data_IF_577748571334
#
_entry.id   IF_577748571334
#
_cell.length_a   1.000
_cell.length_b   1.000
_cell.length_c   1.000
_cell.angle_alpha   90.00
_cell.angle_beta   90.00
_cell.angle_gamma   90.00
#
_symmetry.space_group_name_H-M   'P 1'
#
loop_
_entity.id
_entity.type
_entity.pdbx_description
1 polymer ?
#
# COMPACT_ATOMS: atom_id res chain seq x y z
N UNK A 1 12.11 7.57 0.98
CA UNK A 1 11.85 9.05 0.76
C UNK A 1 12.68 10.17 1.20
N UNK A 2 13.55 10.47 1.18
CA UNK A 2 14.56 11.83 1.47
C UNK A 2 14.35 13.38 1.81
N UNK A 3 14.37 12.99 2.95
CA UNK A 3 14.11 14.36 3.73
C UNK A 3 15.28 15.57 3.67
N UNK A 4 15.19 16.31 2.47
CA UNK A 4 15.76 17.43 2.30
C UNK A 4 16.15 18.58 3.80
N UNK A 5 14.85 18.81 4.48
CA UNK A 5 15.02 19.91 5.28
C UNK A 5 13.53 19.74 6.47
N UNK A 6 13.74 20.31 7.29
CA UNK A 6 12.00 20.53 8.49
C UNK A 6 12.76 21.84 8.91
N UNK A 7 11.49 22.51 9.23
CA UNK A 7 11.52 23.34 10.14
C UNK A 7 10.08 23.46 10.65
N UNK A 8 10.27 22.66 12.41
CA UNK A 8 8.61 22.57 12.99
C UNK A 8 9.15 23.55 14.26
N UNK A 9 8.05 24.33 13.98
CA UNK A 9 7.79 24.93 15.26
C UNK A 9 7.13 24.15 16.50
N UNK A 10 7.31 25.45 17.95
CA UNK A 10 6.78 24.71 19.10
C UNK A 10 5.34 24.28 19.03
N UNK A 11 4.11 24.76 18.28
CA UNK A 11 3.02 24.35 17.74
C UNK A 11 2.92 23.55 17.01
N UNK A 12 3.61 22.31 16.99
CA UNK A 12 3.60 21.39 15.48
C UNK A 12 3.28 22.19 13.95
N UNK A 13 3.47 23.63 14.00
CA UNK A 13 2.86 23.99 12.61
C UNK A 13 4.89 24.33 12.08
N UNK A 14 4.33 23.94 10.39
CA UNK A 14 5.92 24.04 9.88
C UNK A 14 5.91 23.24 8.89
N UNK A 15 7.18 22.98 8.14
CA UNK A 15 7.32 22.77 6.48
C UNK A 15 8.22 21.42 6.74
N UNK A 16 8.24 20.39 5.41
CA UNK A 16 9.20 19.38 5.34
C UNK A 16 9.47 19.55 4.14
N UNK A 17 10.40 19.62 3.42
CA UNK A 17 10.98 19.62 2.27
C UNK A 17 11.62 18.02 2.23
N UNK A 18 10.70 17.30 0.97
CA UNK A 18 11.47 16.00 0.32
C UNK A 18 11.49 15.71 -0.77
N UNK A 19 11.62 14.43 -1.20
CA UNK A 19 11.61 13.80 -2.14
C UNK A 19 11.55 12.57 -2.16
N UNK A 20 10.30 12.45 -3.01
CA UNK A 20 9.94 10.65 -3.45
C UNK A 20 10.90 10.33 -4.19
N UNK A 21 11.75 9.28 -3.68
CA UNK A 21 12.45 8.34 -4.48
C UNK A 21 12.21 7.16 -5.73
N UNK A 22 10.70 6.65 -4.68
CA UNK A 22 10.61 5.31 -5.55
C UNK A 22 8.86 5.33 -4.95
N UNK A 23 7.54 4.83 -5.71
CA UNK A 23 6.66 4.55 -6.09
C UNK A 23 6.06 4.85 -4.47
N UNK A 24 6.63 3.47 -3.32
CA UNK A 24 6.25 3.62 -2.31
C UNK A 24 5.79 5.47 -1.95
N UNK A 25 7.46 5.88 -1.70
CA UNK A 25 7.15 6.92 -1.53
C UNK A 25 6.27 7.96 -1.64
N UNK A 26 5.76 7.59 -2.80
CA UNK A 26 4.47 8.95 -3.35
C UNK A 26 3.19 8.13 -2.95
N UNK A 27 2.82 6.95 -2.63
CA UNK A 27 1.82 6.61 -1.64
C UNK A 27 1.91 7.13 -0.43
N UNK A 28 2.96 7.28 0.23
CA UNK A 28 3.49 7.80 1.30
C UNK A 28 3.04 8.97 1.41
N UNK A 29 3.69 10.16 0.08
CA UNK A 29 3.35 11.49 0.24
C UNK A 29 1.47 11.40 -0.02
N UNK A 30 0.65 10.65 -0.72
CA UNK A 30 -0.52 11.12 -0.98
C UNK A 30 -1.16 10.99 0.65
N UNK A 31 -0.71 9.68 1.73
CA UNK A 31 -1.54 9.93 3.17
C UNK A 31 -0.72 11.14 3.59
N UNK A 32 0.09 11.58 3.14
CA UNK A 32 0.51 12.53 4.30
C UNK A 32 0.30 14.00 3.89
N UNK A 33 -0.41 14.60 2.52
CA UNK A 33 -0.92 15.43 1.86
C UNK A 33 -2.14 15.79 2.54
N UNK A 34 -3.31 16.75 3.05
CA UNK A 34 -4.41 16.92 3.22
C UNK A 34 -4.95 18.14 2.47
N UNK A 35 -6.24 18.41 2.41
CA UNK A 35 -7.04 19.52 1.97
C UNK A 35 -6.64 20.60 3.15
N UNK A 36 -6.72 21.58 2.54
CA UNK A 36 -6.07 22.73 3.15
C UNK A 36 -4.49 23.11 3.28
N UNK A 37 -3.90 22.05 2.77
CA UNK A 37 -1.93 22.62 2.96
C UNK A 37 -1.70 22.80 2.38
N UNK A 38 -0.32 23.33 2.59
CA UNK A 38 0.46 24.54 1.51
C UNK A 38 1.58 23.59 0.36
N UNK A 39 1.23 23.17 -0.62
CA UNK A 39 2.33 22.47 -1.29
C UNK A 39 3.02 23.55 -2.37
N UNK A 40 4.73 23.30 -2.50
CA UNK A 40 5.01 23.86 -3.29
C UNK A 40 5.94 23.27 -4.45
N UNK A 41 5.60 23.49 -4.98
CA UNK A 41 6.24 22.11 -6.47
C UNK A 41 7.04 23.35 -7.94
N UNK A 42 7.87 22.29 -8.09
CA UNK A 42 8.31 22.89 -9.85
C UNK A 42 7.00 22.51 -10.40
N UNK A 43 6.52 23.33 -11.52
CA UNK A 43 5.50 22.93 -12.68
C UNK A 43 5.70 23.49 -13.60
N UNK A 44 5.36 23.27 -15.18
CA UNK A 44 5.59 23.81 -15.99
C UNK A 44 4.05 24.61 -16.54
N UNK A 45 3.65 26.02 -16.78
CA UNK A 45 2.49 26.39 -17.11
C UNK A 45 2.78 27.10 -18.29
N UNK A 46 1.79 26.92 -19.46
CA UNK A 46 1.94 27.55 -20.56
C UNK A 46 1.32 29.02 -20.14
N UNK A 47 2.41 29.70 -20.44
CA UNK A 47 2.22 31.58 -20.76
C UNK A 47 1.98 32.17 -21.84
N UNK A 48 0.92 33.09 -22.47
CA UNK A 48 0.57 34.24 -23.39
C UNK A 48 1.17 34.96 -23.26
N UNK A 49 2.03 35.66 -24.06
CA UNK A 49 2.27 36.94 -23.79
C UNK A 49 1.82 37.84 -25.24
N UNK A 50 1.11 38.49 -24.72
CA UNK A 50 1.15 39.81 -25.88
C UNK A 50 1.55 40.50 -26.36
N UNK A 51 1.74 40.57 -27.33
CA UNK A 51 3.27 41.91 -27.56
C UNK A 51 2.54 42.80 -28.00
N UNK A 52 3.37 44.15 -27.96
CA UNK A 52 2.97 45.62 -28.22
C UNK A 52 2.10 45.72 -29.91
N UNK A 53 2.43 45.01 -30.86
CA UNK A 53 1.85 44.45 -31.86
C UNK A 53 0.73 43.67 -32.34
N UNK A 54 0.07 43.06 -31.40
CA UNK A 54 -1.04 42.80 -31.17
C UNK A 54 -0.77 40.84 -31.82
N UNK A 55 0.35 40.87 -31.69
CA UNK A 55 0.96 38.93 -31.90
C UNK A 55 0.50 38.44 -30.29
N UNK A 56 0.16 37.33 -30.26
CA UNK A 56 0.06 36.14 -29.35
C UNK A 56 0.87 35.55 -29.67
N UNK A 57 2.27 35.66 -28.58
CA UNK A 57 2.83 33.92 -28.17
C UNK A 57 3.10 33.27 -27.23
N UNK A 58 2.48 32.25 -27.24
CA UNK A 58 2.52 31.10 -26.48
C UNK A 58 4.12 30.29 -25.64
N UNK A 59 4.83 30.82 -24.78
CA UNK A 59 5.93 30.14 -24.14
C UNK A 59 5.54 28.96 -22.78
N UNK A 60 6.39 27.46 -22.86
CA UNK A 60 6.38 27.01 -21.98
C UNK A 60 7.26 27.15 -20.65
N UNK A 61 7.28 28.06 -19.29
CA UNK A 61 7.84 28.62 -18.55
C UNK A 61 7.84 27.37 -17.85
N UNK A 62 8.94 27.08 -16.92
CA UNK A 62 8.98 25.99 -15.43
C UNK A 62 9.05 27.17 -14.59
N UNK A 63 8.07 27.05 -13.35
CA UNK A 63 8.22 27.64 -12.11
C UNK A 63 7.67 27.25 -10.91
N UNK A 64 8.23 27.63 -9.78
CA UNK A 64 7.93 27.03 -8.32
C UNK A 64 6.47 27.92 -8.15
N UNK A 65 5.46 26.70 -8.02
CA UNK A 65 4.01 27.19 -7.22
C UNK A 65 4.01 26.90 -5.85
N UNK A 66 3.20 27.68 -5.20
CA UNK A 66 2.70 27.06 -3.96
C UNK A 66 1.57 27.30 -3.78
N UNK A 67 0.53 26.01 -4.13
CA UNK A 67 -0.50 25.67 -3.91
C UNK A 67 -1.24 25.80 -2.61
N UNK A 68 -2.46 26.12 -2.40
CA UNK A 68 -3.92 25.44 -1.10
C UNK A 68 -4.28 24.34 -1.60
N UNK A 69 -3.91 23.24 -0.98
CA UNK A 69 -4.44 22.24 -1.72
C UNK A 69 -6.17 22.00 -1.65
N UNK A 70 -7.00 21.50 -2.91
CA UNK A 70 -8.26 21.80 -2.36
C UNK A 70 -8.52 20.46 -2.70
N UNK A 71 -7.96 19.43 -3.84
CA UNK A 71 -7.96 18.03 -4.30
C UNK A 71 -7.20 17.63 -4.46
N UNK A 72 -6.95 16.33 -3.93
CA UNK A 72 -5.71 15.47 -4.14
C UNK A 72 -6.25 13.96 -5.18
N UNK A 73 -5.82 13.74 -5.74
CA UNK A 73 -6.03 12.27 -6.91
C UNK A 73 -4.50 12.03 -7.13
N UNK A 74 -4.66 10.27 -6.38
CA UNK A 74 -3.55 9.48 -6.90
C UNK A 74 -3.95 8.51 -8.07
N UNK A 75 -2.82 8.37 -8.99
CA UNK A 75 -2.83 7.43 -10.00
C UNK A 75 -1.50 6.22 -9.14
N UNK A 76 -2.31 5.21 -8.96
CA UNK A 76 -1.47 4.18 -8.27
C UNK A 76 -0.48 3.32 -10.15
N UNK A 77 -0.80 3.57 -10.91
CA UNK A 77 -0.30 2.72 -12.37
C UNK A 77 0.85 3.46 -12.40
N UNK A 78 0.47 5.34 -12.74
CA UNK A 78 1.13 5.90 -13.37
C UNK A 78 2.44 6.44 -11.85
N UNK A 79 2.29 6.72 -10.45
CA UNK A 79 2.60 6.73 -9.20
C UNK A 79 2.66 8.40 -9.41
N UNK A 80 1.61 8.52 -9.94
CA UNK A 80 1.36 10.35 -9.87
C UNK A 80 0.87 10.61 -8.84
N UNK A 81 1.19 11.56 -8.18
CA UNK A 81 -0.03 12.64 -7.31
C UNK A 81 -0.41 13.98 -8.18
N UNK A 82 -1.31 14.08 -8.38
CA UNK A 82 -2.35 15.30 -8.95
C UNK A 82 -2.66 16.08 -7.26
N UNK A 83 -2.71 17.33 -7.50
CA UNK A 83 -2.83 18.28 -5.91
C UNK A 83 -3.31 19.48 -6.91
N UNK A 84 -4.79 19.71 -7.00
CA UNK A 84 -5.28 20.21 -7.44
C UNK A 84 -5.80 21.58 -6.23
N UNK A 85 -5.68 23.08 -6.25
CA UNK A 85 -5.61 23.99 -5.85
C UNK A 85 -4.86 25.43 -6.09
N UNK A 86 -5.28 26.42 -5.18
CA UNK A 86 -5.47 28.12 -5.74
C UNK A 86 -3.65 28.21 -5.28
N UNK A 87 -3.00 29.03 -6.47
CA UNK A 87 -2.34 29.76 -5.83
C UNK A 87 -1.95 30.76 -4.66
N UNK A 88 -1.39 30.62 -3.37
CA UNK A 88 -1.04 31.28 -2.04
C UNK A 88 0.01 32.03 -2.43
N UNK A 89 0.87 32.20 -3.05
CA UNK A 89 2.30 33.28 -2.93
C UNK A 89 2.35 33.99 -4.29
N UNK A 90 2.78 35.22 -4.35
CA UNK A 90 2.77 35.66 -5.63
C UNK A 90 4.02 35.03 -6.74
N UNK A 91 3.26 34.85 -7.78
CA UNK A 91 4.26 34.59 -9.06
C UNK A 91 4.34 35.11 -10.48
N UNK A 92 5.30 35.72 -11.11
CA UNK A 92 5.51 35.95 -11.55
C UNK A 92 4.72 35.96 -13.08
N UNK A 93 4.58 34.75 -13.16
CA UNK A 93 3.59 33.95 -14.25
C UNK A 93 2.08 33.61 -13.53
N UNK A 94 2.11 33.70 -12.33
CA UNK A 94 0.44 33.27 -11.94
C UNK A 94 -0.17 34.02 -11.00
N UNK A 95 -1.17 34.51 -11.50
CA UNK A 95 -2.06 35.56 -10.33
C UNK A 95 -2.69 35.02 -8.77
N UNK A 96 -1.92 35.53 -7.65
CA UNK A 96 -2.23 34.96 -6.54
C UNK A 96 -4.30 34.52 -6.66
N UNK A 97 -4.37 33.28 -6.00
CA UNK A 97 -6.12 32.94 -6.05
C UNK A 97 -6.25 32.08 -7.22
N UNK A 98 -5.39 32.17 -8.56
CA UNK A 98 -5.31 31.19 -9.92
C UNK A 98 -5.25 30.24 -9.48
N UNK A 99 -6.28 29.19 -9.94
CA UNK A 99 -6.43 27.80 -10.02
C UNK A 99 -5.35 27.35 -11.03
N UNK A 100 -4.15 25.51 -10.07
CA UNK A 100 -3.50 24.81 -10.88
C UNK A 100 -3.73 24.14 -10.34
N UNK A 101 -3.04 22.80 -10.84
CA UNK A 101 -2.80 21.78 -10.98
C UNK A 101 -1.52 21.00 -10.66
N UNK A 102 -0.73 20.54 -9.46
CA UNK A 102 0.56 20.01 -9.42
C UNK A 102 0.57 18.56 -9.36
N UNK A 103 1.58 18.43 -10.52
CA UNK A 103 1.52 17.01 -10.45
C UNK A 103 2.83 16.21 -10.18
N UNK A 104 3.37 15.61 -9.04
CA UNK A 104 4.43 15.16 -8.14
C UNK A 104 4.66 14.00 -8.85
N UNK A 105 6.15 14.16 -9.14
CA UNK A 105 6.92 12.95 -9.36
C UNK A 105 8.26 12.67 -8.83
N UNK A 106 8.27 11.09 -8.84
CA UNK A 106 9.49 10.58 -8.56
C UNK A 106 10.82 11.25 -9.03
N UNK A 107 11.76 11.72 -7.91
CA UNK A 107 12.54 12.70 -8.34
C UNK A 107 12.82 13.90 -8.24
N UNK A 108 11.17 14.64 -8.01
CA UNK A 108 11.34 15.54 -7.82
C UNK A 108 11.26 16.56 -6.55
N UNK A 109 11.81 17.49 -6.06
CA UNK A 109 12.04 18.01 -4.67
C UNK A 109 10.25 18.82 -4.68
N UNK A 110 10.12 17.99 -3.94
CA UNK A 110 8.72 19.18 -3.28
C UNK A 110 8.86 19.36 -1.77
N UNK A 111 7.70 20.60 -1.32
CA UNK A 111 7.81 21.32 0.04
C UNK A 111 6.47 20.89 0.74
N UNK A 112 5.67 20.56 1.87
CA UNK A 112 4.78 20.65 2.25
C UNK A 112 4.88 21.42 3.52
N UNK A 113 4.08 22.10 3.51
CA UNK A 113 3.56 23.12 4.65
C UNK A 113 2.19 23.03 5.40
N UNK A 114 2.31 22.50 6.83
CA UNK A 114 1.09 21.96 7.26
C UNK A 114 0.76 23.07 8.41
N UNK A 115 -0.35 23.50 8.81
CA UNK A 115 -0.66 24.02 9.89
C UNK A 115 -0.37 23.56 11.15
N UNK A 116 -0.59 22.03 11.33
CA UNK A 116 -0.27 21.28 12.64
C UNK A 116 0.24 20.08 11.41
N UNK A 117 1.18 19.34 12.53
CA UNK A 117 1.96 17.80 11.72
C UNK A 117 1.58 17.12 13.32
N UNK A 118 0.72 16.34 13.27
CA UNK A 118 0.07 15.35 13.94
C UNK A 118 1.42 14.23 14.15
N UNK A 119 1.31 13.77 15.26
CA UNK A 119 2.29 12.58 15.24
C UNK A 119 2.43 11.13 14.51
N UNK A 120 1.16 10.95 13.71
CA UNK A 120 1.42 10.13 12.46
C UNK A 120 2.10 10.36 11.39
N UNK A 121 1.70 11.66 10.88
CA UNK A 121 2.18 12.55 9.94
C UNK A 121 3.85 12.24 10.32
N UNK A 122 4.35 12.58 11.29
CA UNK A 122 6.27 12.58 11.75
C UNK A 122 6.08 10.91 11.81
N UNK A 123 5.80 10.13 12.21
CA UNK A 123 6.12 8.85 12.27
C UNK A 123 6.07 8.11 10.74
N UNK A 124 5.21 8.65 9.96
CA UNK A 124 5.26 7.93 8.55
C UNK A 124 6.32 8.69 7.80
N UNK A 125 6.80 9.85 8.09
CA UNK A 125 7.92 10.65 7.67
C UNK A 125 9.27 9.83 7.88
N UNK A 126 9.12 9.34 9.23
CA UNK A 126 10.47 8.84 9.57
C UNK A 126 10.43 7.24 9.26
N UNK A 127 9.39 6.87 9.42
CA UNK A 127 8.98 5.67 8.76
C UNK A 127 9.76 5.67 6.79
N UNK A 128 9.48 6.28 5.91
CA UNK A 128 9.52 6.75 5.25
C UNK A 128 11.26 7.01 4.45
N UNK A 129 11.66 7.62 5.74
CA UNK A 129 13.41 7.91 5.42
C UNK A 129 14.11 6.41 5.66
N UNK A 130 13.87 5.36 6.35
CA UNK A 130 14.91 4.39 6.84
C UNK A 130 14.47 3.52 5.54
N UNK A 131 15.75 3.55 4.57
CA UNK A 131 16.11 2.59 3.73
C UNK A 131 15.80 1.48 4.14
N UNK A 132 16.41 0.38 5.10
CA UNK A 132 16.24 -0.80 5.71
C UNK A 132 14.67 -1.21 5.85
N UNK A 133 13.37 -0.72 5.48
CA UNK A 133 12.40 -1.25 5.68
C UNK A 133 12.14 -1.04 4.02
N UNK A 134 12.86 -0.98 3.29
CA UNK A 134 12.53 -1.35 1.81
C UNK A 134 12.57 -2.97 1.45
N UNK A 135 11.79 -3.65 1.15
CA UNK A 135 12.16 -5.19 0.98
C UNK A 135 10.95 -5.37 -0.20
N UNK A 136 11.21 -5.08 -1.69
CA UNK A 136 10.53 -5.42 -2.84
C UNK A 136 9.99 -7.39 -2.81
N UNK A 137 9.27 -7.87 -3.06
CA UNK A 137 9.24 -8.79 -3.19
C UNK A 137 8.24 -9.33 -4.46
N UNK A 138 8.41 -10.25 -5.15
CA UNK A 138 7.15 -10.89 -6.44
C UNK A 138 6.71 -11.92 -5.43
N UNK A 139 5.67 -11.95 -6.48
CA UNK A 139 5.17 -13.29 -6.46
C UNK A 139 4.23 -13.45 -7.41
N UNK A 140 3.91 -14.40 -7.82
CA UNK A 140 3.64 -15.26 -9.02
C UNK A 140 2.69 -16.26 -8.63
N UNK A 141 1.26 -16.32 -8.43
CA UNK A 141 0.30 -16.97 -8.17
C UNK A 141 -0.33 -17.26 -9.62
N UNK A 142 -0.31 -18.64 -9.60
CA UNK A 142 -1.00 -19.86 -10.57
C UNK A 142 -2.20 -21.10 -10.57
N UNK A 143 -2.84 -20.80 -11.55
CA UNK A 143 -3.48 -21.82 -11.47
C UNK A 143 -3.87 -22.32 -13.16
N UNK A 144 -3.68 -23.55 -13.51
CA UNK A 144 -4.09 -23.59 -14.97
C UNK A 144 -5.07 -22.52 -15.55
N UNK A 145 -4.52 -22.37 -16.33
CA UNK A 145 -4.92 -20.95 -17.30
C UNK A 145 -4.79 -19.63 -16.54
N UNK A 146 -4.41 -19.36 -15.61
CA UNK A 146 -4.75 -17.98 -15.22
C UNK A 146 -3.68 -17.52 -14.07
N UNK A 147 -2.85 -16.93 -14.41
CA UNK A 147 -1.70 -16.26 -13.85
C UNK A 147 -1.87 -14.65 -12.97
N UNK A 148 -1.55 -14.09 -12.21
CA UNK A 148 -1.03 -12.95 -11.72
C UNK A 148 0.37 -12.80 -11.14
N UNK A 149 1.12 -11.89 -11.93
CA UNK A 149 1.97 -11.42 -10.99
C UNK A 149 1.92 -10.27 -10.46
N UNK A 150 2.35 -10.10 -9.19
CA UNK A 150 2.14 -9.09 -8.13
C UNK A 150 3.85 -8.53 -7.49
N UNK A 151 3.69 -7.58 -7.23
CA UNK A 151 5.26 -6.90 -6.98
C UNK A 151 4.58 -7.03 -5.67
N UNK A 152 5.10 -7.06 -4.27
CA UNK A 152 4.98 -7.10 -3.19
C UNK A 152 5.63 -5.64 -2.48
N UNK A 153 5.34 -4.59 -2.20
CA UNK A 153 6.49 -3.95 -1.52
C UNK A 153 5.38 -3.75 0.03
N UNK A 154 6.97 -2.86 0.56
CA UNK A 154 6.25 -2.88 2.54
C UNK A 154 5.30 -2.12 2.27
N UNK A 155 4.30 -1.82 1.58
CA UNK A 155 2.95 -0.68 1.62
C UNK A 155 2.29 -1.18 0.93
N UNK A 156 2.32 -1.62 -0.35
CA UNK A 156 1.40 -1.94 -1.25
C UNK A 156 1.68 -3.42 -1.61
N UNK A 157 0.19 -3.85 -2.07
CA UNK A 157 0.22 -4.88 -3.04
C UNK A 157 -0.13 -4.40 -4.36
N UNK A 158 1.00 -4.35 -5.74
CA UNK A 158 0.17 -4.15 -6.85
C UNK A 158 0.25 -5.60 -7.84
N UNK A 159 -0.87 -5.51 -8.78
CA UNK A 159 -1.00 -6.65 -9.66
C UNK A 159 -0.30 -5.87 -11.09
N UNK A 160 0.81 -6.21 -11.69
CA UNK A 160 1.78 -5.82 -12.60
C UNK A 160 0.62 -6.89 -13.96
N UNK A 161 0.72 -7.77 -13.74
CA UNK A 161 0.47 -8.49 -14.90
C UNK A 161 -0.90 -9.67 -14.55
N UNK A 162 -1.81 -9.42 -15.48
CA UNK A 162 -2.91 -10.62 -15.36
C UNK A 162 -2.62 -11.46 -16.50
N UNK A 163 -2.58 -12.72 -16.42
CA UNK A 163 -2.64 -13.73 -17.35
C UNK A 163 -3.60 -14.45 -17.46
N UNK A 164 -4.61 -14.96 -18.54
CA UNK A 164 -6.02 -15.13 -18.81
C UNK A 164 -5.56 -16.24 -20.19
N UNK A 165 -5.63 -17.58 -20.03
CA UNK A 165 -5.41 -18.35 -21.28
C UNK A 165 -5.97 -19.10 -21.20
N UNK A 166 -6.79 -19.82 -22.06
CA UNK A 166 -8.09 -21.21 -22.13
C UNK A 166 -6.78 -22.03 -22.14
N UNK A 167 -6.92 -23.24 -21.67
CA UNK A 167 -5.74 -24.38 -21.73
C UNK A 167 -6.91 -25.39 -21.98
N UNK A 168 -6.95 -25.80 -23.17
CA UNK A 168 -7.74 -27.26 -23.69
C UNK A 168 -7.63 -28.17 -22.41
N UNK A 169 -8.87 -28.83 -21.95
CA UNK A 169 -9.47 -29.74 -20.89
C UNK A 169 -8.84 -31.36 -21.67
N UNK A 170 -7.80 -32.06 -20.53
CA UNK A 170 -7.51 -33.60 -21.15
C UNK A 170 -8.69 -34.01 -21.52
N UNK A 171 -9.16 -34.76 -22.41
CA UNK A 171 -10.15 -35.28 -22.57
C UNK A 171 -9.88 -37.14 -22.94
N UNK A 172 -10.42 -37.96 -22.73
CA UNK A 172 -10.35 -39.46 -23.11
C UNK A 172 -10.71 -39.64 -24.52
N UNK A 173 -9.86 -39.47 -25.74
CA UNK A 173 -9.53 -39.70 -27.11
C UNK A 173 -9.38 -38.57 -27.78
N UNK A 174 -9.14 -37.66 -26.99
CA UNK A 174 -8.23 -36.13 -28.00
C UNK A 174 -6.47 -36.52 -27.94
N UNK A 175 -5.94 -35.97 -28.30
CA UNK A 175 -4.44 -35.73 -28.06
C UNK A 175 -3.99 -34.79 -26.98
N UNK A 176 -3.32 -35.66 -26.21
CA UNK A 176 -2.47 -34.80 -24.74
C UNK A 176 -1.80 -34.08 -25.47
N UNK A 177 -1.24 -33.97 -26.59
CA UNK A 177 -0.60 -33.11 -26.96
C UNK A 177 -0.84 -31.45 -27.18
N UNK A 178 -2.24 -31.07 -27.51
CA UNK A 178 -3.14 -29.83 -27.54
C UNK A 178 -2.93 -29.21 -26.44
N UNK A 179 -3.19 -30.30 -25.15
CA UNK A 179 -2.97 -29.20 -23.78
C UNK A 179 -1.71 -29.03 -23.07
N UNK A 180 -0.39 -29.99 -23.74
CA UNK A 180 0.46 -29.68 -23.34
C UNK A 180 1.26 -28.34 -24.22
N UNK A 181 0.78 -28.22 -25.34
CA UNK A 181 1.37 -27.02 -26.27
C UNK A 181 0.26 -25.71 -25.97
N UNK A 182 -0.89 -26.03 -25.11
CA UNK A 182 -1.56 -24.61 -24.27
C UNK A 182 -0.84 -24.54 -23.18
N UNK A 183 -0.36 -25.25 -22.26
CA UNK A 183 0.44 -25.08 -20.89
C UNK A 183 1.67 -24.61 -21.18
N UNK A 184 2.82 -25.26 -22.29
CA UNK A 184 3.96 -24.16 -22.47
C UNK A 184 3.81 -23.02 -22.59
N UNK A 185 2.60 -22.86 -23.53
CA UNK A 185 2.18 -21.15 -24.04
C UNK A 185 2.45 -19.99 -22.70
N UNK A 186 1.48 -21.06 -22.06
CA UNK A 186 0.50 -20.17 -20.74
C UNK A 186 2.24 -19.86 -20.07
N UNK A 187 3.03 -21.07 -19.76
CA UNK A 187 4.32 -21.26 -19.25
C UNK A 187 5.27 -19.82 -19.81
N UNK A 188 5.57 -20.20 -21.21
CA UNK A 188 6.01 -18.77 -21.79
C UNK A 188 5.66 -17.38 -21.68
N UNK A 189 4.35 -17.87 -21.59
CA UNK A 189 3.72 -15.80 -21.46
C UNK A 189 4.21 -15.30 -19.73
N UNK A 190 4.03 -16.47 -19.07
CA UNK A 190 4.39 -16.06 -17.38
C UNK A 190 6.24 -15.74 -17.18
N UNK A 191 6.47 -16.35 -18.32
CA UNK A 191 7.96 -15.80 -17.87
C UNK A 191 8.32 -13.98 -18.63
N UNK A 192 7.82 -14.00 -20.27
CA UNK A 192 7.72 -13.04 -20.63
C UNK A 192 7.21 -11.92 -19.56
N UNK A 193 6.08 -12.39 -18.85
CA UNK A 193 5.84 -11.01 -17.34
C UNK A 193 6.23 -10.78 -16.67
N UNK A 194 7.27 -11.80 -16.12
CA UNK A 194 8.48 -11.51 -15.17
C UNK A 194 9.54 -10.61 -15.75
N UNK A 195 9.90 -11.39 -16.77
CA UNK A 195 10.68 -10.17 -17.69
C UNK A 195 10.77 -9.04 -17.53
N UNK A 196 9.24 -8.46 -18.17
CA UNK A 196 8.98 -6.98 -18.30
C UNK A 196 8.75 -6.61 -17.40
N UNK A 197 8.21 -6.65 -15.74
CA UNK A 197 7.63 -6.53 -14.56
C UNK A 197 8.29 -6.54 -13.61
N UNK A 198 9.32 -7.31 -13.66
CA UNK A 198 10.13 -7.46 -11.94
C UNK A 198 11.38 -7.20 -12.72
N UNK A 199 12.20 -6.24 -11.62
CA UNK A 199 13.30 -5.98 -11.75
C UNK A 199 14.30 -7.15 -10.73
N UNK A 200 15.32 -7.92 -11.33
CA UNK A 200 15.59 -8.76 -10.36
C UNK A 200 16.46 -8.10 -9.35
N UNK A 201 17.22 -7.57 -9.84
CA UNK A 201 18.11 -6.54 -8.71
C UNK A 201 18.10 -6.40 -7.57
N UNK A 202 16.24 -5.45 -7.49
CA UNK A 202 15.79 -5.19 -6.43
C UNK A 202 15.37 -6.16 -5.43
N UNK A 203 14.29 -6.88 -6.30
CA UNK A 203 13.06 -7.88 -5.61
C UNK A 203 14.55 -9.26 -4.84
N UNK A 204 14.11 -9.20 -3.47
CA UNK A 204 14.87 -9.79 -2.48
C UNK A 204 14.66 -11.81 -3.20
N UNK A 205 13.17 -12.06 -3.15
CA UNK A 205 12.87 -13.17 -3.31
C UNK A 205 11.38 -12.99 -4.32
N UNK A 206 11.49 -14.42 -5.30
CA UNK A 206 10.31 -14.28 -6.06
C UNK A 206 9.15 -15.64 -5.80
N UNK A 207 8.12 -15.16 -4.87
CA UNK A 207 7.62 -16.52 -4.69
C UNK A 207 6.47 -17.30 -6.14
N UNK A 208 6.95 -18.52 -6.16
CA UNK A 208 5.52 -19.04 -7.26
C UNK A 208 4.70 -19.94 -5.93
N UNK A 209 3.23 -19.14 -6.47
CA UNK A 209 2.26 -20.13 -5.56
C UNK A 209 1.75 -21.17 -6.27
N UNK A 210 1.12 -21.95 -5.90
CA UNK A 210 0.10 -22.90 -7.18
C UNK A 210 -0.91 -24.27 -6.23
N UNK A 211 -1.99 -24.09 -6.40
CA UNK A 211 -2.71 -25.53 -5.79
C UNK A 211 -1.88 -26.50 -7.03
N UNK A 212 -2.04 -27.61 -6.08
CA UNK A 212 -1.08 -28.95 -6.84
C UNK A 212 0.68 -28.62 -7.13
N UNK A 213 0.89 -29.51 -8.32
CA UNK A 213 2.31 -29.54 -8.67
C UNK A 213 2.47 -28.28 -9.88
N UNK A 214 1.81 -27.33 -10.26
CA UNK A 214 1.64 -26.41 -11.27
C UNK A 214 3.49 -25.52 -11.17
N UNK A 215 3.64 -25.47 -9.94
CA UNK A 215 4.93 -24.45 -9.18
C UNK A 215 5.84 -25.00 -9.98
N UNK A 216 6.30 -26.42 -9.50
CA UNK A 216 6.84 -27.27 -9.68
C UNK A 216 7.27 -27.19 -11.57
N UNK A 217 6.42 -27.80 -12.04
CA UNK A 217 6.40 -27.72 -13.33
C UNK A 217 6.84 -26.68 -14.10
N UNK A 218 6.28 -24.93 -14.04
CA UNK A 218 6.87 -24.04 -14.35
C UNK A 218 8.30 -23.72 -14.23
N UNK A 219 8.36 -23.96 -12.78
CA UNK A 219 9.73 -23.90 -12.19
C UNK A 219 10.88 -24.58 -13.32
N UNK A 220 10.67 -25.95 -13.67
CA UNK A 220 11.00 -26.82 -14.19
C UNK A 220 11.37 -26.09 -15.54
N UNK A 221 10.27 -25.80 -16.37
CA UNK A 221 10.33 -24.93 -17.50
C UNK A 221 11.16 -24.17 -17.84
N UNK A 222 10.92 -23.41 -16.51
CA UNK A 222 11.51 -22.15 -16.83
C UNK A 222 13.10 -21.95 -16.86
N UNK A 223 13.72 -23.13 -15.62
CA UNK A 223 14.70 -23.44 -16.00
C UNK A 223 15.55 -23.92 -17.33
N UNK A 224 14.51 -24.99 -17.77
CA UNK A 224 14.93 -25.75 -18.98
C UNK A 224 15.07 -24.50 -20.22
N UNK A 225 13.95 -23.91 -20.25
CA UNK A 225 13.97 -22.88 -21.43
C UNK A 225 15.10 -21.40 -21.49
N UNK A 226 15.53 -21.02 -20.05
CA UNK A 226 16.49 -19.99 -19.57
C UNK A 226 17.78 -20.57 -20.20
N UNK A 227 18.15 -22.11 -19.84
CA UNK A 227 19.40 -22.84 -20.19
C UNK A 227 19.10 -22.61 -21.75
N UNK A 228 18.03 -22.93 -22.56
CA UNK A 228 17.89 -23.04 -23.92
C UNK A 228 18.28 -21.75 -24.78
N UNK A 229 17.93 -20.64 -24.01
CA UNK A 229 17.60 -19.11 -24.46
C UNK A 229 18.95 -18.42 -24.12
N UNK A 230 19.48 -19.12 -23.25
CA UNK A 230 20.62 -18.26 -22.58
C UNK A 230 20.51 -17.09 -21.69
N UNK A 231 18.97 -17.16 -21.28
CA UNK A 231 18.98 -16.20 -20.70
C UNK A 231 19.46 -16.02 -18.66
N UNK A 232 20.30 -15.55 -18.72
CA UNK A 232 21.27 -14.80 -17.64
C UNK A 232 20.60 -14.49 -16.45
N UNK A 233 19.53 -13.57 -16.37
CA UNK A 233 18.71 -13.40 -15.84
C UNK A 233 18.26 -14.21 -14.69
N UNK A 234 17.26 -15.15 -15.39
CA UNK A 234 16.69 -16.16 -14.78
C UNK A 234 17.98 -17.26 -13.98
N UNK A 235 18.96 -17.88 -14.55
CA UNK A 235 19.76 -18.82 -14.82
C UNK A 235 20.71 -17.90 -13.26
N UNK A 236 21.21 -16.69 -12.88
CA UNK A 236 21.81 -15.64 -12.10
C UNK A 236 21.32 -16.05 -10.66
N UNK A 237 19.70 -15.55 -10.92
CA UNK A 237 18.34 -15.58 -9.47
C UNK A 237 18.10 -16.69 -9.26
N UNK A 238 18.55 -17.68 -10.01
CA UNK A 238 17.81 -19.49 -9.36
C UNK A 238 17.15 -19.37 -7.50
N UNK A 239 18.18 -18.94 -7.48
CA UNK A 239 18.21 -18.92 -5.78
C UNK A 239 17.07 -18.03 -5.27
N UNK A 240 16.34 -16.99 -5.92
CA UNK A 240 16.04 -15.97 -5.22
C UNK A 240 14.20 -16.63 -5.15
N UNK A 241 14.44 -18.08 -6.51
CA UNK A 241 12.77 -18.28 -6.52
C UNK A 241 12.23 -19.66 -5.34
N UNK A 242 11.07 -19.23 -4.95
CA UNK A 242 10.75 -20.02 -3.81
C UNK A 242 9.00 -20.63 -4.72
N UNK A 243 8.99 -21.87 -3.85
CA UNK A 243 8.01 -22.64 -4.22
C UNK A 243 7.18 -22.97 -3.29
N UNK A 244 6.04 -22.19 -2.84
CA UNK A 244 4.93 -22.25 -1.87
C UNK A 244 3.46 -22.65 -2.37
N UNK A 245 2.66 -23.57 -1.42
CA UNK A 245 1.68 -24.01 -1.47
C UNK A 245 0.39 -22.88 -1.70
N UNK A 246 -0.70 -22.56 -2.58
CA UNK A 246 -1.60 -22.18 -2.37
C UNK A 246 -3.11 -22.84 -3.07
N UNK A 247 -4.07 -22.11 -2.10
CA UNK A 247 -5.40 -22.98 -2.31
C UNK A 247 -5.66 -22.75 -3.54
N UNK A 248 -5.57 -21.45 -4.17
CA UNK A 248 -6.13 -20.98 -5.46
C UNK A 248 -5.21 -20.10 -5.96
N UNK A 249 -5.40 -19.66 -7.60
CA UNK A 249 -4.43 -19.69 -8.82
C UNK A 249 -5.04 -17.24 -8.40
N UNK A 250 -5.65 -16.91 -7.43
CA UNK A 250 -6.53 -16.11 -7.69
C UNK A 250 -5.38 -14.91 -6.45
N UNK A 251 -5.72 -13.68 -6.55
CA UNK A 251 -5.69 -12.05 -6.01
C UNK A 251 -5.24 -12.86 -4.44
N UNK A 252 -6.62 -13.33 -3.87
CA UNK A 252 -6.87 -13.81 -2.55
C UNK A 252 -5.45 -14.68 -1.60
N UNK A 253 -5.22 -15.82 -2.57
CA UNK A 253 -4.58 -16.54 -2.03
C UNK A 253 -2.85 -15.76 -1.73
N UNK A 254 -2.53 -14.87 -2.28
CA UNK A 254 -1.60 -13.97 -1.69
C UNK A 254 -1.58 -13.97 -0.10
N UNK A 255 -3.01 -13.95 0.56
CA UNK A 255 -2.62 -14.01 2.12
C UNK A 255 -2.10 -14.95 2.60
N UNK A 256 -2.74 -16.10 2.07
CA UNK A 256 -2.13 -17.54 2.85
C UNK A 256 -0.73 -17.93 2.21
N UNK A 257 -0.24 -17.58 1.36
CA UNK A 257 1.08 -17.43 0.72
C UNK A 257 2.12 -16.96 1.85
N UNK A 258 1.47 -15.79 1.80
CA UNK A 258 2.69 -14.40 2.84
C UNK A 258 2.84 -14.78 3.98
N UNK A 259 1.39 -16.22 4.79
CA UNK A 259 1.19 -16.55 5.66
C UNK A 259 1.98 -18.23 6.46
N UNK A 260 2.89 -18.65 5.15
CA UNK A 260 3.52 -19.39 5.12
C UNK A 260 4.50 -19.20 5.99
N UNK A 261 5.10 -20.49 6.70
CA UNK A 261 6.15 -20.10 7.60
C UNK A 261 8.39 -20.56 6.71
N UNK A 262 7.99 -20.95 5.49
CA UNK A 262 8.89 -20.95 4.82
C UNK A 262 9.05 -19.39 3.89
N UNK A 263 7.94 -18.81 3.86
CA UNK A 263 7.71 -17.78 3.67
C UNK A 263 8.53 -16.56 4.37
N UNK A 264 7.87 -16.87 5.58
CA UNK A 264 8.14 -15.82 6.61
C UNK A 264 9.66 -15.68 7.25
N UNK A 265 10.04 -16.85 7.16
CA UNK A 265 11.55 -17.44 7.27
C UNK A 265 12.80 -16.63 6.80
N UNK A 266 12.15 -16.09 5.30
CA UNK A 266 12.94 -15.55 4.50
C UNK A 266 13.41 -13.70 4.03
N UNK A 267 11.46 -13.61 5.00
CA UNK A 267 10.92 -12.26 5.05
C UNK A 267 11.13 -11.43 6.44
N UNK A 268 12.01 -12.38 7.44
CA UNK A 268 12.61 -11.49 8.47
C UNK A 268 13.07 -10.71 8.65
N UNK A 269 12.84 -9.69 9.77
CA UNK A 269 12.64 -8.31 9.55
C UNK A 269 11.59 -7.05 8.24
N UNK A 270 10.96 -7.75 7.42
CA UNK A 270 10.01 -7.29 6.60
C UNK A 270 8.84 -6.25 7.16
N UNK A 271 8.45 -5.12 6.68
CA UNK A 271 7.44 -4.25 7.51
C UNK A 271 6.16 -5.45 7.19
N UNK A 272 6.02 -5.83 5.98
CA UNK A 272 4.50 -6.70 5.27
C UNK A 272 4.33 -8.11 6.20
N UNK A 273 5.66 -8.77 6.37
CA UNK A 273 5.96 -9.59 7.30
C UNK A 273 5.22 -9.13 8.83
N UNK A 274 5.29 -8.61 9.17
CA UNK A 274 5.04 -8.01 10.79
C UNK A 274 3.79 -7.78 10.85
N UNK A 275 3.08 -6.85 9.55
CA UNK A 275 1.43 -6.30 9.58
C UNK A 275 0.67 -7.95 9.56
N UNK A 276 1.01 -9.12 9.01
CA UNK A 276 0.46 -10.42 8.45
C UNK A 276 0.55 -10.70 9.80
N UNK A 277 1.82 -10.84 10.82
CA UNK A 277 1.72 -11.62 11.88
C UNK A 277 0.60 -10.95 12.79
N UNK A 278 0.82 -9.96 13.32
CA UNK A 278 0.04 -9.18 14.09
C UNK A 278 -1.31 -9.49 13.94
N UNK A 279 -1.79 -9.03 12.21
CA UNK A 279 -3.77 -9.81 11.94
C UNK A 279 -3.35 -10.83 12.24
N UNK A 280 -2.66 -12.24 11.81
CA UNK A 280 -2.58 -13.43 12.61
C UNK A 280 -3.01 -13.52 14.00
N UNK A 281 -2.32 -12.69 14.72
CA UNK A 281 -2.36 -12.73 16.07
C UNK A 281 -3.48 -12.34 16.90
N UNK A 282 -4.06 -11.10 16.02
CA UNK A 282 -5.89 -10.93 15.99
C UNK A 282 -6.58 -12.08 16.06
N UNK A 283 -6.41 -12.48 15.06
CA UNK A 283 -7.36 -13.57 14.78
C UNK A 283 -7.88 -14.90 15.41
N UNK A 284 -6.34 -14.91 15.54
CA UNK A 284 -5.75 -16.24 17.37
C UNK A 284 -6.48 -15.84 17.97
N UNK A 285 -6.13 -14.64 18.64
CA UNK A 285 -6.78 -13.80 20.24
C UNK A 285 -8.45 -14.45 19.91
N UNK A 286 -8.71 -13.58 18.71
CA UNK A 286 -10.08 -13.82 18.53
C UNK A 286 -10.51 -15.31 18.69
N UNK A 287 -10.09 -16.51 18.29
CA UNK A 287 -10.59 -17.52 18.65
C UNK A 287 -9.96 -18.54 19.75
N UNK A 288 -9.49 -17.93 20.46
CA UNK A 288 -8.81 -18.57 21.75
C UNK A 288 -9.30 -17.73 22.82
N UNK A 289 -9.66 -16.26 23.46
CA UNK A 289 -10.50 -15.39 24.39
C UNK A 289 -10.91 -13.87 23.40
N UNK A 290 -12.55 -14.16 23.20
CA UNK A 290 -12.96 -13.09 22.89
C UNK A 290 -12.74 -11.57 23.59
N UNK A 291 -12.25 -12.07 24.84
CA UNK A 291 -12.71 -10.42 25.81
C UNK A 291 -11.22 -10.11 25.81
N UNK A 292 -10.66 -10.41 25.11
CA UNK A 292 -8.94 -10.12 24.60
C UNK A 292 -8.85 -9.22 23.33
N UNK A 293 -9.99 -9.52 22.14
CA UNK A 293 -9.84 -8.77 21.01
C UNK A 293 -10.86 -7.89 20.16
N UNK A 294 -10.74 -7.12 20.52
CA UNK A 294 -12.14 -5.87 20.06
C UNK A 294 -11.79 -5.37 18.95
N UNK A 295 -12.75 -5.28 18.21
CA UNK A 295 -12.81 -4.29 16.44
C UNK A 295 -14.10 -3.28 16.45
N UNK A 296 -13.87 -2.39 15.99
CA UNK A 296 -14.42 -1.30 15.85
C UNK A 296 -14.20 -0.09 17.05
N UNK A 297 -14.48 0.82 16.15
CA UNK A 297 -14.30 2.59 17.13
C UNK A 297 -14.60 2.09 18.58
N UNK A 298 -15.83 2.24 18.42
CA UNK A 298 -16.24 2.20 20.07
C UNK A 298 -15.76 1.53 21.16
N UNK A 299 -15.41 -0.11 20.75
CA UNK A 299 -15.10 -1.08 21.67
C UNK A 299 -13.79 -0.91 21.92
N UNK A 300 -12.60 -0.48 20.85
CA UNK A 300 -11.36 -0.20 20.89
C UNK A 300 -11.23 1.18 21.96
N UNK A 301 -11.81 2.20 21.96
CA UNK A 301 -12.09 3.48 22.82
C UNK A 301 -12.12 2.64 24.09
N UNK A 302 -12.87 2.19 24.41
CA UNK A 302 -13.37 1.35 25.72
C UNK A 302 -11.79 0.90 26.18
N UNK A 303 -11.30 0.01 25.00
CA UNK A 303 -10.12 -0.62 25.83
C UNK A 303 -8.88 0.56 25.94
N UNK A 304 -8.95 1.49 25.18
CA UNK A 304 -7.55 2.19 25.36
C UNK A 304 -8.14 3.29 26.77
N UNK A 305 -9.43 3.52 27.00
CA UNK A 305 -9.40 4.65 27.99
C UNK A 305 -9.19 3.46 29.64
N UNK A 306 -9.39 2.06 29.38
CA UNK A 306 -8.97 1.33 30.28
C UNK A 306 -7.86 0.75 30.45
N UNK A 307 -6.98 1.43 29.27
CA UNK A 307 -5.61 1.27 29.35
C UNK A 307 -4.89 0.13 28.97
N UNK A 308 -5.88 -0.99 28.18
CA UNK A 308 -5.46 -2.05 27.91
C UNK A 308 -4.56 -2.83 26.72
N UNK A 309 -4.70 -1.63 26.17
CA UNK A 309 -4.36 -1.95 24.97
C UNK A 309 -2.70 -2.49 24.81
N UNK A 310 -2.43 -3.63 24.21
CA UNK A 310 -0.94 -4.10 24.08
C UNK A 310 -1.14 -3.73 22.51
N UNK A 311 -1.17 -4.37 21.55
CA UNK A 311 -1.20 -3.76 20.10
C UNK A 311 -2.17 -3.34 19.65
N UNK A 312 -2.28 -2.20 18.89
CA UNK A 312 -3.38 -1.54 18.32
C UNK A 312 -3.13 -1.74 16.66
N UNK A 313 -4.02 -2.00 15.80
CA UNK A 313 -4.25 -2.52 14.38
C UNK A 313 -5.22 -0.98 13.56
N UNK A 314 -4.50 0.00 12.68
CA UNK A 314 -5.40 0.67 12.33
C UNK A 314 -5.07 0.55 10.82
N UNK A 315 -6.02 1.13 9.68
CA UNK A 315 -5.36 1.40 8.39
C UNK A 315 -5.10 2.84 8.10
N UNK A 316 -4.76 3.13 7.61
CA UNK A 316 -4.44 4.38 6.47
C UNK A 316 -5.71 5.18 6.08
N UNK A 317 -6.28 4.56 5.49
CA UNK A 317 -7.46 4.72 5.27
C UNK A 317 -8.17 5.63 5.97
N UNK A 318 -8.28 5.44 7.48
CA UNK A 318 -9.24 6.30 8.57
C UNK A 318 -8.33 7.57 8.98
N UNK A 319 -7.59 7.83 8.46
CA UNK A 319 -6.57 8.93 8.97
C UNK A 319 -6.56 10.07 7.31
N UNK A 320 -7.68 9.26 6.02
CA UNK A 320 -8.09 10.00 5.44
C UNK A 320 -10.05 10.35 5.22
N UNK A 321 -9.99 10.21 6.02
CA UNK A 321 -11.52 10.96 6.09
C UNK A 321 -11.60 12.06 6.08
N UNK A 322 -12.82 12.59 5.18
CA UNK A 322 -13.34 13.78 5.15
C UNK A 322 -13.42 14.54 6.25
N UNK A 323 -13.66 13.75 6.91
CA UNK A 323 -14.23 14.23 8.58
C UNK A 323 -13.38 14.64 9.63
N UNK A 324 -13.00 16.04 10.08
CA UNK A 324 -11.77 16.51 10.46
C UNK A 324 -11.96 15.92 11.93
N UNK A 325 -13.15 15.77 12.50
CA UNK A 325 -13.38 15.41 13.64
C UNK A 325 -13.15 13.64 13.95
N UNK A 326 -13.37 13.15 12.91
CA UNK A 326 -13.45 11.88 13.27
C UNK A 326 -11.90 11.26 13.21
N UNK A 327 -11.15 12.05 12.10
CA UNK A 327 -9.73 11.89 12.11
C UNK A 327 -9.06 12.38 12.79
N UNK A 328 -9.50 13.36 13.84
CA UNK A 328 -8.75 14.13 15.14
C UNK A 328 -8.72 12.80 16.32
N UNK A 329 -9.88 12.17 16.55
CA UNK A 329 -10.73 10.77 17.34
C UNK A 329 -9.72 9.82 17.09
N UNK A 330 -9.18 9.49 15.97
CA UNK A 330 -7.95 8.45 15.46
C UNK A 330 -6.53 8.80 15.70
N UNK A 331 -6.24 10.05 15.75
CA UNK A 331 -5.01 10.80 15.38
C UNK A 331 -5.01 10.53 17.18
N UNK A 332 -5.70 11.24 18.28
CA UNK A 332 -5.99 10.70 19.92
C UNK A 332 -5.90 9.81 20.49
N UNK A 333 -6.38 8.23 20.12
CA UNK A 333 -6.60 7.54 19.92
C UNK A 333 -5.21 6.37 19.76
N UNK A 334 -4.31 6.75 18.97
CA UNK A 334 -3.20 6.56 18.57
C UNK A 334 -2.46 7.11 19.51
N UNK A 335 -2.22 8.36 19.85
CA UNK A 335 -1.41 8.82 20.89
C UNK A 335 -1.71 7.96 22.26
N UNK A 336 -2.94 8.43 22.87
CA UNK A 336 -3.73 7.38 23.97
C UNK A 336 -2.58 6.14 24.04
N UNK A 337 -2.41 4.99 22.61
CA UNK A 337 -1.80 4.30 23.25
C UNK A 337 -0.43 3.99 23.08
N UNK A 338 0.26 5.10 22.44
CA UNK A 338 1.76 5.00 22.52
C UNK A 338 1.75 5.67 24.20
N UNK A 339 1.25 6.71 24.23
CA UNK A 339 1.56 7.33 25.80
C UNK A 339 1.61 6.40 26.90
N UNK A 340 0.51 4.99 26.69
CA UNK A 340 0.43 4.36 27.41
C UNK A 340 0.99 2.68 27.05
N UNK A 341 2.14 3.09 26.17
CA UNK A 341 3.49 2.11 26.19
C UNK A 341 2.51 1.01 25.43
N UNK A 342 1.89 0.92 24.63
CA UNK A 342 1.33 0.29 23.59
C UNK A 342 2.01 0.32 21.98
N UNK A 343 1.38 -0.78 21.58
CA UNK A 343 2.40 -0.88 20.12
C UNK A 343 1.84 -0.46 18.95
N UNK A 344 2.12 0.55 18.11
CA UNK A 344 0.50 1.07 17.07
C UNK A 344 1.50 0.20 15.97
N UNK A 345 0.39 -0.51 15.07
CA UNK A 345 1.27 -0.68 14.08
C UNK A 345 -0.12 -0.03 12.89
N UNK A 346 0.56 0.59 11.83
CA UNK A 346 -0.33 1.16 10.28
C UNK A 346 -0.60 0.70 9.54
N UNK A 347 -1.45 0.25 9.02
CA UNK A 347 -1.62 -1.35 7.71
C UNK A 347 -1.95 -0.43 6.54
N UNK A 348 -1.24 -0.43 5.59
CA UNK A 348 -1.71 0.37 4.52
C UNK A 348 -2.71 -0.39 4.01
N UNK A 349 -3.81 0.52 3.51
CA UNK A 349 -4.94 0.54 2.95
C UNK A 349 -5.33 -0.41 1.30
N UNK A 350 -3.86 -0.38 0.78
CA UNK A 350 -3.58 -1.33 -0.66
C UNK A 350 -2.58 -2.22 -0.14
N UNK A 351 -2.55 -2.88 0.92
CA UNK A 351 -1.92 -4.00 1.25
C UNK A 351 -2.78 -4.87 1.57
N UNK A 352 -2.70 -6.49 1.50
CA UNK A 352 -3.32 -6.90 0.96
C UNK A 352 -3.65 -7.29 2.58
N UNK A 353 -3.13 -7.55 3.88
CA UNK A 353 -3.69 -7.38 5.27
C UNK A 353 -4.47 -6.26 5.33
N UNK A 354 -4.45 -5.02 5.27
CA UNK A 354 -5.13 -3.86 5.03
C UNK A 354 -6.47 -3.95 4.48
N UNK A 355 -6.74 -4.78 3.75
CA UNK A 355 -7.91 -4.84 3.00
C UNK A 355 -8.03 -5.77 4.05
N UNK A 356 -7.94 -7.11 4.43
CA UNK A 356 -8.95 -7.34 6.02
C UNK A 356 -9.29 -6.52 6.92
N UNK A 357 -8.34 -5.74 7.56
CA UNK A 357 -8.30 -4.82 8.59
C UNK A 357 -10.02 -3.98 7.82
N UNK A 358 -9.44 -3.41 6.84
CA UNK A 358 -10.94 -2.29 6.50
C UNK A 358 -12.17 -3.40 6.49
N UNK A 359 -12.43 -4.49 6.06
CA UNK A 359 -13.31 -5.55 6.67
C UNK A 359 -14.03 -5.55 8.04
N UNK A 360 -13.21 -5.08 8.89
CA UNK A 360 -13.42 -5.36 10.62
C UNK A 360 -13.34 -3.74 10.88
N UNK A 361 -13.93 -3.18 10.49
CA UNK A 361 -14.14 -1.28 10.28
C UNK A 361 -12.72 -0.84 10.05
N UNK A 362 -11.62 -1.32 10.09
CA UNK A 362 -10.23 -0.24 9.81
C UNK A 362 -9.35 -0.33 11.11
N UNK A 363 -10.71 -0.58 12.24
CA UNK A 363 -9.66 -0.84 13.33
C UNK A 363 -9.88 -1.70 14.23
N UNK A 364 -8.64 -2.04 14.99
CA UNK A 364 -8.81 -3.41 16.12
C UNK A 364 -7.45 -3.10 16.84
N UNK A 365 -7.92 -3.76 18.11
CA UNK A 365 -6.96 -3.96 19.40
C UNK A 365 -6.43 -5.52 19.52
N UNK A 366 -5.57 -5.90 20.42
CA UNK A 366 -5.20 -6.67 20.74
C UNK A 366 -4.79 -5.86 22.48
N UNK A 367 -5.33 -6.66 23.75
CA UNK A 367 -5.67 -6.36 24.94
C UNK A 367 -4.53 -7.02 25.82
N UNK A 368 -3.71 -6.76 26.81
CA UNK A 368 -2.68 -6.90 27.74
C UNK A 368 -3.85 -8.39 28.53
N UNK A 369 -4.47 -7.58 29.05
CA UNK A 369 -5.41 -8.23 29.88
C UNK A 369 -7.32 -8.56 29.15
N UNK A 370 -7.85 -9.47 29.91
CA UNK A 370 -9.42 -9.27 29.65
C UNK A 370 -10.68 -8.07 29.85
N UNK A 371 -11.36 -7.56 28.92
CA UNK A 371 -12.73 -6.54 29.32
C UNK A 371 -13.76 -7.41 28.76
N UNK A 372 -14.65 -7.23 29.82
CA UNK A 372 -15.79 -7.79 29.49
C UNK A 372 -16.41 -6.81 28.11
N UNK A 373 -16.60 -7.70 27.32
CA UNK A 373 -17.94 -6.58 25.98
C UNK A 373 -18.31 -5.52 26.18
N UNK A 374 -18.23 -4.28 26.11
CA UNK A 374 -19.07 -3.37 26.05
C UNK A 374 -20.56 -3.36 25.63
N UNK A 375 -21.28 -3.67 26.62
CA UNK A 375 -23.01 -3.47 26.03
C UNK A 375 -23.15 -2.94 24.17
N UNK A 376 -23.23 -3.25 23.47
CA UNK A 376 -23.27 -2.48 22.11
C UNK A 376 -24.76 -1.87 22.61
N UNK A 377 -25.25 -1.25 22.08
CA UNK A 377 -27.23 -0.55 21.97
C UNK A 377 -27.72 -1.01 21.15
N UNK A 378 -27.32 -1.88 19.98
CA UNK A 378 -27.72 -2.85 18.92
C UNK A 378 -28.48 -4.17 19.40
N UNK A 379 -28.46 -4.71 21.15
CA UNK A 379 -28.47 -5.48 21.49
C UNK A 379 -29.52 -5.18 22.23
N UNK A 380 -29.82 -3.72 22.69
CA UNK A 380 -30.91 -3.57 23.14
C UNK A 380 -32.55 -3.23 22.74
N UNK A 381 -32.31 -3.54 21.27
CA UNK A 381 -33.39 -3.63 20.47
C UNK A 381 -34.36 -4.93 19.87
N UNK A 382 -33.74 -5.65 20.49
CA UNK A 382 -34.04 -7.12 20.22
C UNK A 382 -34.75 -7.76 21.33
N UNK A 383 -34.90 -7.55 22.22
CA UNK A 383 -35.64 -7.90 23.65
C UNK A 383 -37.06 -7.04 23.99
N UNK A 384 -37.58 -6.09 23.14
CA UNK A 384 -38.67 -5.37 23.91
C UNK A 384 -40.08 -5.37 23.00
N UNK A 385 -40.15 -6.05 21.89
CA UNK A 385 -41.14 -6.86 20.70
C UNK A 385 -42.05 -8.10 20.92
N UNK A 386 -41.32 -8.86 21.99
CA UNK A 386 -42.31 -10.38 22.38
C UNK A 386 -43.57 -10.46 23.21
N UNK A 387 -44.12 -9.61 23.36
CA UNK A 387 -44.96 -9.19 25.17
C UNK A 387 -46.25 -8.32 24.38
N UNK A 388 -47.16 -9.26 23.31
CA UNK A 388 -48.10 -9.15 23.22
C UNK A 388 -49.32 -9.52 21.96
#
# INVERSE_FOLDING_TARGET
>A
MKVIGRELNKNSSGYITLIAENEEDMWLTYNLVQVGDKMRCSTVRKVQNESATGSVQTKQVRTNLTIEVEKIDFDLQGSVLHLKGRNVVENQFVKMGAYHTLDLRIDEKFTITKTEWDSVAIMLVEQASDPTQQADLAAVIMHEGLAYVCLITSTTTIVRAKIDTTIPRKRPGLPTAQHEKGLSRFFEQIMQALERHIRFDIVKCIILASPGFLREQFFEFMIQTATRQEKRVFLENKSKFMLVHSSSGHKHALKEVLTDSVVMSKLVNTKATSEVTALNDFYQMLKTDQSRAFYGYKHVKTAADACAIDTLLITDALFRSRNLEERKQYVELVDQVKDNQGIVRIFSSLHVSGEQLNQLSGVAAILRFPIPEPVTDDESNSSEDDDN
#
